data_IF_313175269616
#
_entry.id   IF_313175269616
#
_cell.length_a   1.000
_cell.length_b   1.000
_cell.length_c   1.000
_cell.angle_alpha   90.00
_cell.angle_beta   90.00
_cell.angle_gamma   90.00
#
_symmetry.space_group_name_H-M   'P 1'
#
loop_
_entity.id
_entity.type
_entity.pdbx_description
1 polymer ?
#
# COMPACT_ATOMS: atom_id res chain seq x y z
N UNK A 1 1.51 -30.03 10.05
CA UNK A 1 1.76 -29.62 8.39
C UNK A 1 0.63 -29.18 7.45
N UNK A 2 0.54 -27.70 7.77
CA UNK A 2 -0.01 -26.97 7.14
C UNK A 2 0.06 -26.20 5.51
N UNK A 3 -0.17 -27.20 4.43
CA UNK A 3 -0.08 -26.28 3.24
C UNK A 3 -1.22 -25.60 3.19
N UNK A 4 -0.36 -24.49 2.94
CA UNK A 4 -1.10 -22.78 2.78
C UNK A 4 -0.60 -22.35 1.05
N UNK A 5 -1.69 -22.33 0.48
CA UNK A 5 -1.01 -21.96 -1.06
C UNK A 5 -1.49 -20.32 -1.67
N UNK A 6 -0.59 -20.00 -2.25
CA UNK A 6 -0.93 -18.76 -1.97
C UNK A 6 -0.70 -17.88 -3.45
N UNK A 7 -2.01 -16.43 -3.09
CA UNK A 7 -2.97 -16.50 -4.80
C UNK A 7 -3.19 -15.01 -4.37
N UNK A 8 -2.16 -14.06 -5.25
CA UNK A 8 -3.10 -12.48 -5.34
C UNK A 8 -4.76 -12.00 -5.60
N UNK A 9 -5.00 -11.29 -5.17
CA UNK A 9 -5.71 -10.26 -5.76
C UNK A 9 -5.82 -9.24 -5.05
N UNK A 10 -6.29 -7.91 -5.30
CA UNK A 10 -6.15 -7.20 -7.45
C UNK A 10 -5.14 -6.16 -7.16
N UNK A 11 -4.86 -5.77 -8.46
CA UNK A 11 -4.27 -4.23 -8.90
C UNK A 11 -5.00 -3.43 -9.50
N UNK A 12 -5.09 -2.49 -8.23
CA UNK A 12 -6.02 -1.25 -9.18
C UNK A 12 -4.96 -0.23 -9.92
N UNK A 13 -4.61 -1.59 -10.86
CA UNK A 13 -3.73 -0.51 -12.24
C UNK A 13 -4.63 0.62 -12.78
N UNK A 14 -4.49 1.75 -12.13
CA UNK A 14 -5.30 2.89 -12.85
C UNK A 14 -4.36 3.14 -14.53
N UNK A 15 -5.47 2.54 -15.49
CA UNK A 15 -5.81 3.27 -16.50
C UNK A 15 -6.52 3.95 -16.77
N UNK A 16 -6.81 4.99 -17.86
CA UNK A 16 -7.50 6.35 -18.15
C UNK A 16 -9.02 5.78 -18.47
N UNK A 17 -9.31 4.02 -18.57
CA UNK A 17 -10.46 3.42 -18.80
C UNK A 17 -11.58 3.78 -17.92
N UNK A 18 -13.08 3.09 -17.77
CA UNK A 18 -13.46 2.90 -16.43
C UNK A 18 -13.33 1.25 -16.40
N UNK A 19 -12.15 0.69 -16.56
CA UNK A 19 -11.86 -0.59 -15.89
C UNK A 19 -10.99 -0.71 -14.29
N UNK A 20 -11.04 -2.05 -13.82
CA UNK A 20 -10.57 -2.15 -12.74
C UNK A 20 -10.08 -3.51 -12.94
N UNK A 21 -8.64 -3.91 -12.55
CA UNK A 21 -8.12 -5.20 -13.06
C UNK A 21 -8.09 -5.85 -11.77
N UNK A 22 -8.53 -7.04 -12.12
CA UNK A 22 -8.24 -8.18 -10.71
C UNK A 22 -7.20 -9.47 -11.35
N UNK A 23 -6.24 -9.70 -11.05
CA UNK A 23 -5.51 -11.16 -10.61
C UNK A 23 -6.29 -12.24 -9.35
N UNK A 24 -6.48 -13.53 -10.23
CA UNK A 24 -6.58 -14.54 -9.48
C UNK A 24 -5.45 -15.68 -9.98
N UNK A 25 -5.35 -16.39 -8.38
CA UNK A 25 -4.54 -17.87 -8.78
C UNK A 25 -5.71 -19.14 -9.01
N UNK A 26 -4.92 -20.25 -9.05
CA UNK A 26 -5.42 -21.52 -8.77
C UNK A 26 -7.31 -21.37 -9.79
N UNK A 27 -7.20 -22.33 -10.46
CA UNK A 27 -8.52 -23.06 -10.83
C UNK A 27 -9.60 -23.08 -9.83
N UNK A 28 -9.85 -23.37 -8.49
CA UNK A 28 -11.16 -23.57 -7.76
C UNK A 28 -11.41 -21.98 -7.31
N UNK A 29 -10.53 -20.60 -6.91
CA UNK A 29 -11.05 -19.19 -6.96
C UNK A 29 -11.80 -18.99 -8.14
N UNK A 30 -10.89 -18.98 -9.54
CA UNK A 30 -11.48 -19.02 -10.86
C UNK A 30 -12.90 -19.25 -11.33
N UNK A 31 -13.40 -20.40 -10.39
CA UNK A 31 -14.83 -21.10 -10.45
C UNK A 31 -15.87 -20.42 -9.59
N UNK A 32 -15.01 -19.73 -8.14
CA UNK A 32 -16.25 -19.10 -7.56
C UNK A 32 -16.20 -18.03 -7.50
N UNK A 33 -15.30 -16.86 -8.08
CA UNK A 33 -15.07 -15.66 -8.43
C UNK A 33 -15.65 -15.36 -9.67
N UNK A 34 -15.86 -16.19 -10.75
CA UNK A 34 -16.95 -16.34 -11.90
C UNK A 34 -18.51 -15.79 -12.10
N UNK A 35 -18.78 -17.44 -10.70
CA UNK A 35 -20.31 -17.62 -10.09
C UNK A 35 -20.15 -15.98 -9.48
N UNK A 36 -19.63 -15.62 -8.75
CA UNK A 36 -20.04 -14.10 -8.16
C UNK A 36 -20.25 -12.95 -9.33
N UNK A 37 -19.54 -12.79 -10.62
CA UNK A 37 -19.27 -11.92 -11.09
C UNK A 37 -20.81 -12.33 -12.23
N UNK A 38 -20.92 -13.33 -12.79
CA UNK A 38 -22.24 -13.41 -12.81
C UNK A 38 -23.42 -13.48 -12.34
N UNK A 39 -23.41 -13.77 -10.87
CA UNK A 39 -24.45 -13.94 -9.52
C UNK A 39 -24.92 -11.83 -9.23
N UNK A 40 -23.49 -11.49 -9.71
CA UNK A 40 -24.13 -9.58 -9.01
C UNK A 40 -24.22 -9.13 -10.62
N UNK A 41 -23.90 -9.47 -11.87
CA UNK A 41 -24.25 -9.00 -13.02
C UNK A 41 -23.41 -8.10 -13.45
N UNK A 42 -21.78 -8.29 -13.20
CA UNK A 42 -20.55 -7.68 -13.31
C UNK A 42 -20.02 -8.04 -15.00
N UNK A 43 -20.23 -7.32 -15.54
CA UNK A 43 -19.03 -6.92 -16.78
C UNK A 43 -17.32 -7.27 -16.68
N UNK A 44 -17.16 -8.30 -17.19
CA UNK A 44 -16.03 -8.71 -17.39
C UNK A 44 -15.31 -9.05 -18.44
N UNK A 45 -14.09 -9.21 -18.35
CA UNK A 45 -13.55 -9.86 -19.62
C UNK A 45 -12.29 -10.56 -19.04
N UNK A 46 -12.03 -11.89 -19.50
CA UNK A 46 -10.51 -12.35 -19.36
C UNK A 46 -9.41 -11.60 -20.33
N UNK A 47 -8.40 -11.52 -19.91
CA UNK A 47 -7.42 -11.11 -20.97
C UNK A 47 -6.02 -12.33 -20.71
N UNK A 48 -5.59 -12.50 -20.00
CA UNK A 48 -4.21 -13.74 -19.91
C UNK A 48 -4.23 -14.62 -19.04
N UNK A 49 -3.09 -15.81 -19.16
CA UNK A 49 -2.87 -15.92 -18.12
C UNK A 49 -1.21 -15.70 -17.86
N UNK A 50 -0.85 -15.40 -16.60
CA UNK A 50 0.25 -14.74 -16.65
C UNK A 50 0.72 -16.14 -15.67
N UNK A 51 2.10 -16.11 -15.80
CA UNK A 51 3.14 -17.06 -15.01
C UNK A 51 4.09 -16.10 -14.04
N UNK A 52 3.62 -16.03 -12.52
CA UNK A 52 3.78 -15.27 -11.74
C UNK A 52 4.66 -16.49 -10.34
N UNK A 53 5.89 -16.62 -10.60
CA UNK A 53 6.63 -17.34 -9.77
C UNK A 53 6.51 -18.93 -9.89
N UNK A 54 5.95 -19.28 -11.13
CA UNK A 54 6.04 -20.70 -11.19
C UNK A 54 4.21 -20.46 -11.01
N UNK A 55 3.58 -19.89 -10.37
CA UNK A 55 2.39 -19.78 -10.64
C UNK A 55 1.37 -19.18 -11.55
N UNK A 56 0.32 -19.67 -12.11
CA UNK A 56 -0.47 -19.30 -12.79
C UNK A 56 -1.37 -18.86 -12.51
N UNK A 57 -1.35 -17.36 -12.72
CA UNK A 57 -2.22 -16.19 -12.47
C UNK A 57 -2.85 -15.49 -13.74
N UNK A 58 -4.85 -15.64 -13.08
CA UNK A 58 -5.59 -15.66 -14.73
C UNK A 58 -5.95 -13.78 -14.15
N UNK A 59 -5.99 -12.77 -15.19
CA UNK A 59 -6.01 -11.23 -15.06
C UNK A 59 -7.69 -11.63 -15.42
N UNK A 60 -8.08 -10.65 -15.49
CA UNK A 60 -9.46 -10.03 -15.26
C UNK A 60 -9.51 -8.62 -15.61
N UNK A 61 -10.58 -8.08 -16.88
CA UNK A 61 -10.87 -6.46 -16.55
C UNK A 61 -11.87 -5.89 -16.47
N UNK A 62 -12.52 -5.69 -15.28
CA UNK A 62 -13.97 -5.72 -14.57
C UNK A 62 -14.57 -4.02 -15.15
N UNK A 63 -15.80 -3.83 -15.76
CA UNK A 63 -15.81 -2.57 -16.30
C UNK A 63 -16.96 -1.76 -15.22
N UNK A 64 -16.23 -0.98 -14.84
CA UNK A 64 -16.54 -0.36 -13.30
C UNK A 64 -17.83 0.72 -14.08
N UNK A 65 -19.10 0.87 -13.42
CA UNK A 65 -20.39 1.98 -13.33
C UNK A 65 -19.45 3.16 -13.20
N UNK A 66 -19.64 4.27 -14.03
CA UNK A 66 -19.44 5.51 -14.12
C UNK A 66 -19.65 6.40 -12.98
N UNK A 67 -20.63 6.22 -12.07
CA UNK A 67 -21.43 6.26 -11.19
C UNK A 67 -20.26 5.75 -9.23
N UNK A 68 -19.79 4.91 -9.63
CA UNK A 68 -19.34 4.12 -8.54
C UNK A 68 -17.76 4.25 -8.77
N UNK A 69 -17.22 4.66 -7.50
CA UNK A 69 -15.37 5.12 -7.51
C UNK A 69 -14.95 3.71 -7.49
N UNK A 70 -13.81 3.43 -8.11
CA UNK A 70 -13.06 2.00 -8.44
C UNK A 70 -12.51 1.65 -7.45
N UNK A 71 -12.37 2.69 -6.63
CA UNK A 71 -11.31 1.93 -5.20
C UNK A 71 -12.44 0.72 -4.29
N UNK A 72 -13.99 1.03 -4.53
CA UNK A 72 -15.18 0.42 -3.73
C UNK A 72 -15.82 -0.34 -4.49
N UNK A 73 -15.83 -0.87 -5.96
CA UNK A 73 -16.85 -1.33 -6.33
C UNK A 73 -16.57 -3.24 -6.15
N UNK A 74 -15.43 -3.21 -6.33
CA UNK A 74 -14.82 -4.99 -5.95
C UNK A 74 -13.60 -4.24 -4.85
N UNK A 75 -14.06 -5.28 -3.85
CA UNK A 75 -13.00 -5.10 -2.72
C UNK A 75 -13.15 -6.01 -1.92
N UNK A 76 -11.97 -6.14 -0.81
CA UNK A 76 -11.85 -7.23 -0.64
C UNK A 76 -13.36 -8.02 0.62
N UNK A 77 -14.19 -7.58 1.08
CA UNK A 77 -15.15 -7.50 1.71
C UNK A 77 -15.99 -8.29 0.56
N UNK A 78 -16.39 -7.44 -0.33
CA UNK A 78 -17.01 -8.53 -1.32
C UNK A 78 -16.69 -10.03 -1.77
N UNK A 79 -15.70 -10.10 -1.42
CA UNK A 79 -15.07 -11.56 -1.47
C UNK A 79 -15.57 -12.91 -0.68
N UNK A 80 -15.41 -12.14 0.70
CA UNK A 80 -15.43 -12.74 1.78
C UNK A 80 -16.41 -13.70 1.76
N UNK A 81 -17.92 -13.17 1.31
CA UNK A 81 -18.55 -14.13 0.97
C UNK A 81 -18.80 -15.84 -0.07
N UNK A 82 -17.91 -15.74 -1.19
CA UNK A 82 -17.35 -16.61 -1.78
C UNK A 82 -16.19 -17.32 -1.53
N UNK A 83 -15.95 -17.49 -0.16
CA UNK A 83 -14.53 -18.16 0.25
C UNK A 83 -13.97 -18.13 -0.76
N UNK A 84 -13.12 -17.54 -1.47
CA UNK A 84 -12.16 -17.10 -2.23
C UNK A 84 -10.89 -16.95 -1.43
N UNK A 85 -10.01 -17.28 -1.24
CA UNK A 85 -8.74 -17.49 -0.59
C UNK A 85 -8.40 -15.62 -0.49
N UNK A 86 -8.43 -15.18 0.74
CA UNK A 86 -7.56 -14.04 0.96
C UNK A 86 -6.79 -13.87 -0.03
N UNK A 87 -6.64 -12.46 -0.82
CA UNK A 87 -5.35 -12.00 -1.54
C UNK A 87 -4.13 -12.35 -0.99
N UNK A 88 -3.33 -13.54 -1.27
CA UNK A 88 -1.99 -13.78 -0.71
C UNK A 88 -1.09 -13.09 -1.62
N UNK A 89 -1.06 -11.57 -1.05
CA UNK A 89 0.20 -10.87 -1.75
C UNK A 89 1.31 -11.46 -1.09
N UNK A 90 2.03 -12.02 -1.99
CA UNK A 90 3.22 -12.48 -2.03
C UNK A 90 4.10 -11.55 -2.63
N UNK A 91 4.14 -10.38 -3.13
CA UNK A 91 5.45 -9.82 -2.56
C UNK A 91 5.26 -9.12 -1.96
N UNK A 92 5.97 -9.21 -0.65
CA UNK A 92 6.49 -8.73 0.23
C UNK A 92 7.16 -7.41 -0.14
N UNK A 93 6.63 -6.33 -0.31
CA UNK A 93 7.73 -4.97 -0.75
C UNK A 93 9.43 -5.34 -0.17
N UNK A 94 10.34 -4.94 -0.77
CA UNK A 94 10.94 -5.18 -1.35
C UNK A 94 11.88 -3.78 -1.28
N UNK A 95 11.17 -2.98 -0.83
CA UNK A 95 11.19 -1.45 -0.39
C UNK A 95 11.88 -0.71 0.76
N UNK A 96 12.76 -0.44 1.03
CA UNK A 96 13.71 -0.13 2.19
C UNK A 96 14.58 -1.47 2.89
N UNK A 97 14.89 -2.34 1.96
CA UNK A 97 15.93 -3.27 2.46
C UNK A 97 17.46 -3.12 2.66
N UNK A 98 17.68 -2.23 2.10
CA UNK A 98 19.40 -1.49 2.19
C UNK A 98 18.88 -0.27 3.44
N UNK A 99 17.48 -0.33 3.90
CA UNK A 99 17.49 0.70 5.54
C UNK A 99 17.86 0.06 6.68
N UNK A 100 18.50 0.78 7.57
CA UNK A 100 19.31 0.04 8.31
C UNK A 100 18.00 -0.31 9.68
N UNK A 101 16.73 0.58 9.54
CA UNK A 101 15.99 0.27 10.56
C UNK A 101 15.09 -0.04 9.77
N UNK A 102 14.90 -0.46 8.49
CA UNK A 102 13.42 -1.52 8.20
C UNK A 102 12.91 -2.59 8.81
N UNK A 103 13.72 -3.66 8.90
CA UNK A 103 13.51 -4.86 9.65
C UNK A 103 12.56 -4.68 10.83
N UNK A 104 12.74 -3.57 11.36
CA UNK A 104 11.88 -2.79 12.73
C UNK A 104 10.68 -2.74 12.87
N UNK A 105 10.57 -2.45 11.06
CA UNK A 105 9.23 -1.85 11.00
C UNK A 105 7.97 -2.90 11.16
N UNK A 106 7.60 -3.51 12.12
CA UNK A 106 6.82 -4.47 12.50
C UNK A 106 5.31 -4.26 11.45
N UNK A 107 4.88 -2.63 11.48
CA UNK A 107 4.17 -2.39 10.75
C UNK A 107 3.97 -2.34 9.33
N UNK A 108 4.99 -2.73 8.19
CA UNK A 108 5.27 -2.65 6.96
C UNK A 108 5.36 -4.48 7.01
N UNK A 109 6.21 -4.99 8.17
CA UNK A 109 6.24 -6.28 7.33
C UNK A 109 6.71 -6.93 9.04
N UNK A 110 5.53 -8.00 9.81
CA UNK A 110 5.92 -8.85 10.85
C UNK A 110 6.13 -9.84 10.68
N UNK A 111 7.50 -9.85 10.77
CA UNK A 111 8.03 -11.40 10.63
C UNK A 111 7.98 -12.45 12.10
N UNK A 112 7.26 -11.71 13.06
CA UNK A 112 7.59 -12.00 14.55
C UNK A 112 8.91 -11.69 15.17
N UNK A 113 9.77 -10.53 14.69
CA UNK A 113 10.43 -9.91 15.14
C UNK A 113 10.81 -9.30 16.83
N UNK A 114 9.53 -9.17 17.28
CA UNK A 114 9.04 -8.70 18.56
C UNK A 114 8.55 -10.15 19.36
N UNK A 115 7.32 -10.25 18.88
CA UNK A 115 6.75 -11.69 19.33
C UNK A 115 5.71 -12.76 18.14
N UNK A 116 6.89 -13.69 18.28
CA UNK A 116 6.50 -15.03 17.02
C UNK A 116 4.71 -15.18 16.87
N UNK A 117 4.13 -14.70 18.38
CA UNK A 117 2.41 -14.93 18.37
C UNK A 117 1.81 -14.02 17.50
N UNK A 118 2.04 -12.97 17.11
CA UNK A 118 1.96 -11.70 16.67
C UNK A 118 2.43 -11.96 14.96
N UNK A 119 3.11 -13.01 14.33
CA UNK A 119 3.59 -12.56 12.94
C UNK A 119 2.37 -12.53 11.83
N UNK A 120 2.29 -11.93 11.21
CA UNK A 120 1.26 -11.21 10.02
C UNK A 120 0.48 -10.52 10.45
N UNK A 121 0.81 -10.44 11.99
CA UNK A 121 0.15 -8.96 12.61
C UNK A 121 0.54 -7.48 11.87
N UNK A 122 0.40 -7.14 10.83
CA UNK A 122 0.96 -6.08 10.28
C UNK A 122 -0.03 -4.99 9.76
N UNK A 123 -0.07 -3.84 9.02
CA UNK A 123 -0.82 -3.42 8.23
C UNK A 123 -0.49 -3.95 6.97
N UNK A 124 0.24 -4.92 6.80
CA UNK A 124 0.13 -5.01 5.64
C UNK A 124 0.54 -4.47 4.25
N UNK A 125 1.45 -4.05 4.17
CA UNK A 125 2.08 -3.30 3.12
C UNK A 125 2.44 -4.37 1.98
N UNK A 126 1.72 -5.18 1.71
CA UNK A 126 0.96 -5.67 0.70
C UNK A 126 0.66 -5.02 -0.85
N UNK A 127 1.14 -3.83 -0.16
CA UNK A 127 1.40 -2.55 -1.50
C UNK A 127 2.17 -2.94 -2.05
N UNK A 128 2.35 -3.22 -3.66
CA UNK A 128 3.16 -3.15 -4.50
C UNK A 128 4.04 -2.33 -4.23
N UNK A 129 5.24 -3.11 -5.40
CA UNK A 129 5.95 -1.50 -5.59
C UNK A 129 5.37 -0.53 -6.14
N UNK A 130 4.43 -0.39 -6.88
CA UNK A 130 3.76 0.64 -7.83
C UNK A 130 2.91 1.48 -6.86
N UNK A 131 2.68 1.06 -5.80
CA UNK A 131 1.53 2.27 -4.79
C UNK A 131 2.50 2.51 -3.53
N UNK A 132 3.05 3.92 -4.53
CA UNK A 132 3.73 4.54 -3.93
C UNK A 132 3.20 5.82 -3.14
N UNK A 133 1.78 6.15 -3.18
CA UNK A 133 1.21 7.23 -3.07
C UNK A 133 1.22 8.51 -4.32
N UNK A 134 2.03 8.35 -5.04
CA UNK A 134 2.28 9.11 -6.03
C UNK A 134 1.01 9.76 -6.64
N UNK A 135 0.63 11.28 -6.79
CA UNK A 135 -0.46 11.74 -6.86
C UNK A 135 -1.33 12.09 -5.84
N UNK A 136 -0.69 11.62 -4.63
CA UNK A 136 -1.84 11.95 -3.47
C UNK A 136 -1.21 12.86 -2.31
N UNK A 137 -1.93 13.71 -2.54
CA UNK A 137 -1.67 14.93 -1.27
C UNK A 137 -2.21 14.96 0.08
N UNK A 138 -1.30 14.69 1.07
CA UNK A 138 -0.89 14.68 2.53
C UNK A 138 -1.13 16.05 3.19
N UNK A 139 -1.90 16.17 4.19
CA UNK A 139 -1.49 17.42 5.21
C UNK A 139 -1.43 16.75 6.55
N UNK A 140 -0.38 17.37 7.10
CA UNK A 140 -0.23 17.56 8.73
C UNK A 140 -0.22 18.57 9.56
N UNK A 141 -0.55 18.46 10.32
CA UNK A 141 -0.40 19.32 11.36
C UNK A 141 -0.29 19.15 12.66
N UNK A 142 0.48 19.52 13.30
CA UNK A 142 1.62 18.39 14.56
C UNK A 142 2.81 19.74 14.97
N UNK A 143 4.01 19.35 15.66
CA UNK A 143 4.39 20.19 16.41
C UNK A 143 5.89 20.81 15.71
N UNK A 144 5.67 20.10 14.63
CA UNK A 144 6.82 20.66 14.03
C UNK A 144 7.66 19.50 12.20
N UNK A 145 8.86 19.86 11.74
CA UNK A 145 9.34 19.03 10.69
C UNK A 145 10.94 19.79 10.78
N UNK A 146 11.54 18.72 11.15
CA UNK A 146 12.98 18.78 10.27
C UNK A 146 13.03 18.33 9.25
N UNK A 147 13.41 20.05 8.37
CA UNK A 147 12.93 19.96 7.05
C UNK A 147 14.21 19.56 6.26
N UNK A 148 15.12 19.25 7.25
CA UNK A 148 16.70 18.99 6.47
C UNK A 148 17.24 17.34 7.14
N UNK A 149 16.13 16.79 7.43
CA UNK A 149 16.36 15.87 7.65
C UNK A 149 16.65 14.25 6.30
N UNK A 150 17.56 13.69 6.13
CA UNK A 150 18.44 13.04 5.12
C UNK A 150 17.11 12.12 4.88
N UNK A 151 15.76 12.07 5.34
CA UNK A 151 15.03 10.60 4.98
C UNK A 151 14.03 11.73 3.90
N UNK A 152 13.43 12.97 4.61
CA UNK A 152 12.48 13.27 4.26
C UNK A 152 12.43 14.62 2.85
N UNK A 153 13.48 14.57 2.10
CA UNK A 153 13.95 15.40 1.30
C UNK A 153 12.46 15.87 0.44
N UNK A 154 11.62 14.43 0.37
CA UNK A 154 10.05 14.89 -0.61
C UNK A 154 8.94 15.98 0.28
N UNK A 155 9.17 16.02 1.77
CA UNK A 155 8.46 17.22 1.94
C UNK A 155 8.29 18.59 1.26
N UNK A 156 7.27 19.00 0.68
CA UNK A 156 6.64 20.08 0.00
C UNK A 156 6.63 21.07 0.97
N UNK A 157 7.84 21.95 1.34
CA UNK A 157 7.48 22.80 2.42
C UNK A 157 6.75 24.20 1.82
N UNK A 158 6.49 24.54 0.22
CA UNK A 158 6.32 25.56 -0.12
C UNK A 158 4.35 25.53 0.10
N UNK A 159 4.00 24.87 1.09
CA UNK A 159 2.25 24.13 1.24
C UNK A 159 2.40 24.15 2.91
N UNK A 160 3.36 24.47 3.35
CA UNK A 160 3.60 24.25 5.01
C UNK A 160 3.43 25.61 5.45
N UNK A 161 3.21 26.04 6.42
CA UNK A 161 3.50 26.92 7.48
C UNK A 161 3.28 26.85 9.16
N UNK A 162 4.10 27.34 9.71
CA UNK A 162 4.16 27.32 11.45
C UNK A 162 3.47 28.49 11.67
N UNK A 163 2.13 28.00 12.12
CA UNK A 163 1.25 28.67 13.12
C UNK A 163 1.28 29.56 14.61
N UNK A 164 2.71 28.94 15.62
CA UNK A 164 2.99 29.19 16.66
C UNK A 164 3.65 30.36 16.51
N UNK A 165 4.61 30.55 15.62
CA UNK A 165 5.54 31.89 15.06
C UNK A 165 5.41 32.95 13.88
N UNK A 166 3.79 32.38 13.18
CA UNK A 166 3.82 33.04 12.12
C UNK A 166 4.59 33.10 11.04
N UNK A 167 5.14 32.31 10.71
CA UNK A 167 6.31 32.38 9.49
C UNK A 167 6.15 30.64 8.63
N UNK A 168 6.80 30.83 7.64
CA UNK A 168 7.40 29.59 6.89
C UNK A 168 8.61 28.70 7.43
N UNK A 169 9.06 29.00 8.65
CA UNK A 169 10.27 27.76 9.44
C UNK A 169 9.55 26.63 10.24
N UNK A 170 9.76 25.73 9.39
CA UNK A 170 9.05 23.96 9.90
C UNK A 170 10.04 23.54 11.15
N UNK A 171 11.26 24.36 11.61
CA UNK A 171 12.23 23.60 12.25
C UNK A 171 11.71 23.76 13.92
N UNK A 172 11.37 22.48 14.56
CA UNK A 172 11.29 22.13 15.77
C UNK A 172 12.14 23.30 16.54
N UNK A 173 11.01 23.96 17.97
CA UNK A 173 11.92 25.21 18.30
C UNK A 173 13.13 24.45 19.79
N UNK A 174 12.56 22.75 19.84
CA UNK A 174 13.24 22.46 20.73
C UNK A 174 13.12 20.44 20.72
N UNK A 175 14.19 19.74 20.49
CA UNK A 175 14.18 18.89 20.39
C UNK A 175 13.12 17.48 20.76
N UNK A 176 12.32 18.00 21.80
CA UNK A 176 10.89 17.46 22.37
C UNK A 176 10.24 17.30 21.35
N UNK A 177 9.90 18.21 20.30
CA UNK A 177 8.77 18.49 19.35
C UNK A 177 9.54 17.94 18.51
N UNK A 178 9.60 16.62 17.96
CA UNK A 178 9.56 15.46 17.24
C UNK A 178 8.93 14.85 16.55
N UNK A 179 7.25 14.71 16.90
CA UNK A 179 6.19 13.87 16.80
C UNK A 179 5.88 14.14 15.37
N UNK A 180 5.77 15.34 14.78
CA UNK A 180 5.28 15.86 13.36
C UNK A 180 6.68 15.39 12.12
N UNK A 181 7.91 15.40 12.97
CA UNK A 181 9.11 14.50 12.01
C UNK A 181 8.71 13.05 11.91
N UNK A 182 8.29 12.54 12.66
CA UNK A 182 7.90 10.93 13.04
C UNK A 182 6.94 10.28 12.33
N UNK A 183 5.80 11.55 12.48
CA UNK A 183 4.18 11.39 11.63
C UNK A 183 4.70 11.15 10.24
N UNK A 184 5.71 12.12 9.68
CA UNK A 184 6.14 12.56 8.11
C UNK A 184 7.00 11.58 7.52
N UNK A 185 8.09 10.90 8.70
CA UNK A 185 8.63 9.61 8.24
C UNK A 185 8.09 7.84 7.90
N UNK A 186 7.10 8.55 8.90
CA UNK A 186 6.14 7.07 8.83
C UNK A 186 5.27 6.99 7.28
N UNK A 187 5.80 8.00 6.79
CA UNK A 187 4.45 8.67 5.64
C UNK A 187 5.61 8.29 3.98
N UNK A 188 6.52 9.45 4.26
CA UNK A 188 7.40 9.90 3.51
C UNK A 188 8.93 9.46 3.44
N UNK A 189 9.32 8.37 4.25
CA UNK A 189 11.00 8.40 4.58
C UNK A 189 10.98 7.80 3.28
N UNK A 190 12.24 8.00 2.33
CA UNK A 190 12.67 7.68 1.34
C UNK A 190 13.21 6.49 1.49
N UNK A 191 12.48 5.36 0.88
CA UNK A 191 13.44 3.86 0.48
C UNK A 191 14.60 3.51 -0.06
N UNK A 192 15.18 2.97 0.91
CA UNK A 192 16.62 2.34 -0.27
C UNK A 192 17.67 3.42 -0.03
N UNK A 193 17.61 4.39 0.15
CA UNK A 193 18.63 5.45 0.58
C UNK A 193 20.05 4.95 1.72
N UNK A 194 19.88 3.96 2.41
CA UNK A 194 20.77 3.75 3.47
C UNK A 194 20.77 4.42 4.33
N UNK A 195 19.21 5.07 4.88
CA UNK A 195 19.53 5.47 6.32
C UNK A 195 17.92 5.38 7.01
N UNK A 196 17.90 5.36 8.13
CA UNK A 196 16.80 5.10 9.06
C UNK A 196 15.80 3.82 8.30
N UNK A 197 14.41 4.23 7.86
CA UNK A 197 13.23 3.50 7.10
C UNK A 197 12.34 3.77 5.96
N UNK A 198 11.39 3.47 5.71
CA UNK A 198 10.77 3.33 4.45
C UNK A 198 9.48 4.10 4.98
N UNK A 199 8.95 5.08 4.39
CA UNK A 199 7.83 5.61 4.41
C UNK A 199 6.49 4.86 3.60
N UNK A 200 5.28 4.85 3.95
CA UNK A 200 4.43 3.82 4.16
C UNK A 200 4.10 4.70 1.61
N UNK A 201 4.30 5.52 1.83
CA UNK A 201 3.60 6.33 0.59
C UNK A 201 5.09 7.37 -0.12
N UNK A 202 5.89 6.87 -0.03
CA UNK A 202 7.42 7.48 -0.22
C UNK A 202 7.27 8.52 -1.52
N UNK A 203 6.08 8.48 -2.25
CA UNK A 203 6.17 9.35 -3.53
C UNK A 203 4.62 10.55 -3.44
N UNK A 204 4.21 9.94 -2.19
CA UNK A 204 2.72 11.12 -1.92
C UNK A 204 3.43 12.16 -1.54
N UNK A 205 2.87 13.54 -1.96
CA UNK A 205 3.01 15.05 -1.16
C UNK A 205 2.32 15.19 -0.47
N UNK A 206 3.45 15.25 0.68
CA UNK A 206 3.14 15.89 2.27
C UNK A 206 3.48 17.26 2.17
N UNK A 207 2.42 17.81 3.12
CA UNK A 207 3.36 18.96 3.44
C UNK A 207 2.16 19.60 4.74
#
# INVERSE_FOLDING_TARGET
MLLWINILLSLNLINASNIQKILLHDSNELSNFRKMLDCENIEYSFIEIIDINHQKTYQFDLKVPSNVARSSYINERSLLSFNISKPLFLERVKRGIEDPYFKYQWSYTNIGQYDESTTSNDYGLKSYDFLTGKNISIRIIDDGLDVYHFDLKNFNTDLSYNVNDKNYDLMPSDLSMNHGTRCVGQIIAIPDNGYCIAGFAPEASVS
#
